data_IF_400776634227
#
_entry.id   IF_400776634227
#
_cell.length_a   1.000
_cell.length_b   1.000
_cell.length_c   1.000
_cell.angle_alpha   90.00
_cell.angle_beta   90.00
_cell.angle_gamma   90.00
#
_symmetry.space_group_name_H-M   'P 1'
#
loop_
_entity.id
_entity.type
_entity.pdbx_description
1 polymer ?
#
# COMPACT_ATOMS: atom_id res chain seq x y z
N UNK A 1 -38.77 -62.36 3.89
CA UNK A 1 -38.87 -61.00 2.73
C UNK A 1 -38.06 -60.11 3.57
N UNK A 2 -36.45 -60.08 3.59
CA UNK A 2 -35.76 -59.25 4.19
C UNK A 2 -35.48 -58.10 3.80
N UNK A 3 -36.17 -56.91 3.83
CA UNK A 3 -35.28 -55.66 3.13
C UNK A 3 -34.45 -55.14 4.21
N UNK A 4 -33.52 -54.77 3.23
CA UNK A 4 -31.89 -54.63 3.67
C UNK A 4 -32.16 -53.00 4.02
N UNK A 5 -32.31 -51.92 4.79
CA UNK A 5 -32.09 -51.08 4.54
C UNK A 5 -30.76 -50.43 4.66
N UNK A 6 -30.15 -49.90 3.73
CA UNK A 6 -29.16 -49.17 3.12
C UNK A 6 -28.83 -47.56 3.60
N UNK A 7 -28.28 -47.45 4.96
CA UNK A 7 -28.16 -46.32 5.84
C UNK A 7 -26.80 -45.74 4.86
N UNK A 8 -27.28 -44.42 4.07
CA UNK A 8 -25.91 -43.70 3.40
C UNK A 8 -25.66 -42.82 4.28
N UNK A 9 -24.03 -42.80 4.70
CA UNK A 9 -23.50 -42.29 5.50
C UNK A 9 -22.81 -41.08 5.02
N UNK A 10 -23.33 -39.81 4.43
CA UNK A 10 -23.15 -38.46 4.14
C UNK A 10 -21.85 -38.15 5.47
N UNK A 11 -20.58 -38.30 4.41
CA UNK A 11 -19.37 -37.78 5.39
C UNK A 11 -19.35 -36.43 5.08
N UNK A 12 -20.02 -35.37 5.78
CA UNK A 12 -19.77 -33.84 5.78
C UNK A 12 -17.95 -33.79 5.79
N UNK A 13 -17.77 -33.04 4.67
CA UNK A 13 -16.20 -32.87 5.17
C UNK A 13 -16.26 -31.29 5.52
N UNK A 14 -15.76 -31.29 7.06
CA UNK A 14 -15.64 -30.05 7.41
C UNK A 14 -14.56 -29.36 6.58
N UNK A 15 -14.45 -28.53 5.58
CA UNK A 15 -13.28 -27.95 5.24
C UNK A 15 -12.72 -26.95 6.82
N UNK A 16 -11.68 -27.24 7.91
CA UNK A 16 -11.14 -27.05 8.69
C UNK A 16 -10.32 -25.60 7.79
N UNK A 17 -11.01 -24.53 7.92
CA UNK A 17 -10.48 -23.39 7.51
C UNK A 17 -9.24 -22.69 8.45
N UNK A 18 -7.98 -23.25 7.84
CA UNK A 18 -7.10 -22.88 9.46
C UNK A 18 -6.45 -21.43 8.84
N UNK A 19 -7.19 -20.69 9.59
CA UNK A 19 -7.23 -19.47 10.03
C UNK A 19 -5.38 -19.01 10.20
N UNK A 20 -5.00 -17.89 8.85
CA UNK A 20 -4.25 -17.25 8.30
C UNK A 20 -3.47 -16.96 9.41
N UNK A 21 -1.95 -17.88 9.80
CA UNK A 21 -1.74 -17.64 10.94
C UNK A 21 -0.49 -16.19 10.31
N UNK A 22 -0.19 -15.36 11.39
CA UNK A 22 0.73 -13.59 10.66
C UNK A 22 2.01 -13.97 11.56
N UNK A 23 2.93 -14.12 10.61
CA UNK A 23 4.07 -14.51 11.06
C UNK A 23 4.71 -13.57 11.00
N UNK A 24 6.18 -13.05 11.62
CA UNK A 24 7.01 -12.19 11.56
C UNK A 24 8.03 -12.58 10.76
N UNK A 25 8.68 -12.15 9.94
CA UNK A 25 9.49 -12.39 9.47
C UNK A 25 10.89 -11.64 9.00
N UNK A 26 12.10 -12.64 9.62
CA UNK A 26 13.44 -11.74 10.07
C UNK A 26 14.16 -11.94 9.48
N UNK A 27 15.44 -11.41 8.63
CA UNK A 27 16.37 -12.32 8.07
C UNK A 27 17.89 -12.15 8.92
N UNK A 28 18.35 -13.05 8.65
CA UNK A 28 19.54 -13.67 9.51
C UNK A 28 20.65 -12.65 9.73
N UNK A 29 20.59 -12.20 8.62
CA UNK A 29 21.86 -11.10 8.48
C UNK A 29 21.45 -9.68 7.93
N UNK A 30 20.24 -9.25 8.17
CA UNK A 30 19.71 -7.59 7.35
C UNK A 30 19.99 -7.06 8.46
N UNK A 31 19.95 -5.64 7.66
CA UNK A 31 20.39 -4.23 8.49
C UNK A 31 19.02 -4.26 10.10
N UNK A 32 19.77 -3.50 11.26
CA UNK A 32 18.75 -3.26 12.54
C UNK A 32 17.72 -2.27 11.82
N UNK A 33 16.79 -2.65 12.78
CA UNK A 33 15.14 -2.34 12.20
C UNK A 33 15.17 -0.55 13.29
N UNK A 34 15.09 0.54 12.25
CA UNK A 34 15.28 1.45 13.17
C UNK A 34 13.46 2.12 13.89
N UNK A 35 13.00 1.41 13.79
CA UNK A 35 11.67 1.40 14.59
C UNK A 35 10.98 0.26 15.01
N UNK A 36 9.68 0.12 15.53
CA UNK A 36 9.03 -0.76 15.72
C UNK A 36 8.11 -0.94 14.44
N UNK A 37 8.88 -2.11 13.88
CA UNK A 37 8.29 -2.76 12.66
C UNK A 37 8.90 -4.19 12.88
N UNK A 38 8.41 -5.22 12.04
CA UNK A 38 9.09 -5.99 11.14
C UNK A 38 9.68 -6.23 10.01
N UNK A 39 10.47 -6.62 9.43
CA UNK A 39 11.30 -6.49 8.22
C UNK A 39 9.96 -7.01 7.33
N UNK A 40 9.68 -8.25 7.77
CA UNK A 40 8.24 -8.84 6.93
C UNK A 40 7.83 -9.41 7.44
N UNK A 41 6.28 -9.47 7.19
CA UNK A 41 5.27 -10.36 7.37
C UNK A 41 4.15 -11.27 6.76
N UNK A 42 4.78 -12.50 7.21
CA UNK A 42 3.93 -13.80 6.29
C UNK A 42 2.26 -14.05 6.58
N UNK A 43 2.02 -13.82 5.28
CA UNK A 43 0.26 -14.55 5.98
C UNK A 43 0.03 -15.92 4.84
N UNK A 44 -1.14 -16.37 5.08
CA UNK A 44 -1.39 -17.56 4.29
C UNK A 44 -1.04 -17.33 2.96
N UNK A 45 -1.24 -16.36 1.94
CA UNK A 45 -1.03 -15.71 0.85
C UNK A 45 -0.39 -15.19 0.43
N UNK A 46 0.23 -14.00 1.25
CA UNK A 46 1.32 -13.08 1.06
C UNK A 46 2.55 -13.16 2.18
N UNK A 47 3.30 -12.36 1.41
CA UNK A 47 4.38 -11.69 1.94
C UNK A 47 4.85 -10.13 2.35
N UNK A 48 4.19 -9.70 2.96
CA UNK A 48 4.32 -8.12 3.09
C UNK A 48 5.69 -7.38 3.97
N UNK A 49 6.80 -6.76 2.90
CA UNK A 49 7.90 -6.83 3.20
C UNK A 49 7.72 -4.94 3.83
N UNK A 50 8.60 -4.85 4.42
CA UNK A 50 8.33 -3.38 4.85
C UNK A 50 9.73 -2.65 4.12
N UNK A 51 9.66 -1.33 4.46
CA UNK A 51 10.66 -0.01 3.04
C UNK A 51 11.84 -0.61 3.95
N UNK A 52 12.79 -0.88 2.91
CA UNK A 52 13.91 -1.30 3.16
C UNK A 52 14.78 -0.56 2.40
N UNK A 53 15.93 -0.02 3.08
CA UNK A 53 16.73 1.23 2.49
C UNK A 53 17.88 0.54 2.21
N UNK A 54 18.95 1.31 2.01
CA UNK A 54 20.25 1.14 1.36
C UNK A 54 21.23 0.84 2.81
N UNK A 55 20.89 0.50 3.55
CA UNK A 55 21.84 0.37 4.64
C UNK A 55 22.32 -0.94 5.00
N UNK A 56 23.48 -1.49 4.77
CA UNK A 56 24.30 -2.56 5.02
C UNK A 56 23.70 -3.37 6.53
N UNK A 57 24.28 -4.47 6.97
CA UNK A 57 23.61 -5.10 8.47
C UNK A 57 24.72 -4.32 9.49
N UNK A 58 25.78 -3.60 8.82
CA UNK A 58 26.87 -3.13 9.86
C UNK A 58 26.47 -1.18 9.75
N UNK A 59 25.36 -0.92 9.65
CA UNK A 59 24.50 -0.21 9.53
C UNK A 59 25.13 0.92 8.53
N UNK A 60 26.12 0.79 7.83
CA UNK A 60 26.99 1.86 6.93
C UNK A 60 25.98 1.64 5.83
N UNK A 61 26.32 3.09 4.93
CA UNK A 61 25.40 3.31 3.77
C UNK A 61 26.48 3.29 2.47
N UNK A 62 26.23 2.22 1.09
CA UNK A 62 27.23 2.55 0.02
C UNK A 62 27.53 3.70 0.03
N UNK A 63 29.06 4.32 -0.93
CA UNK A 63 29.19 5.13 -1.30
C UNK A 63 28.64 5.79 -2.70
N UNK A 64 28.56 4.70 -3.14
CA UNK A 64 28.13 5.14 -4.96
C UNK A 64 26.38 4.69 -4.90
N UNK A 65 25.60 5.39 -5.91
CA UNK A 65 24.33 5.42 -5.94
C UNK A 65 23.70 4.22 -6.26
N UNK A 66 24.54 3.47 -7.06
CA UNK A 66 24.11 2.08 -7.82
C UNK A 66 24.55 1.06 -6.55
N UNK A 67 25.64 1.56 -5.75
CA UNK A 67 25.36 0.39 -5.13
C UNK A 67 24.67 0.08 -3.71
N UNK A 68 24.10 1.46 -3.30
CA UNK A 68 22.33 1.65 -2.67
C UNK A 68 21.44 1.18 -2.94
N UNK A 69 21.17 1.33 -4.41
CA UNK A 69 20.27 0.44 -5.22
C UNK A 69 20.55 -0.92 -4.84
N UNK A 70 21.55 -1.69 -4.91
CA UNK A 70 22.06 -2.78 -5.16
C UNK A 70 21.29 -3.24 -3.39
N UNK A 71 22.41 -2.83 -2.74
CA UNK A 71 22.12 -2.89 -1.36
C UNK A 71 20.73 -3.00 -1.02
N UNK A 72 19.79 -2.03 -1.30
CA UNK A 72 18.44 -1.85 -1.15
C UNK A 72 17.60 -3.41 -1.30
N UNK A 73 18.37 -3.32 -3.10
CA UNK A 73 17.30 -4.66 -3.78
C UNK A 73 17.80 -6.28 -2.66
N UNK A 74 19.37 -5.89 -2.26
CA UNK A 74 19.61 -7.07 -1.34
C UNK A 74 18.81 -7.28 -0.03
N UNK A 75 18.49 -6.35 0.37
CA UNK A 75 18.07 -6.17 1.66
C UNK A 75 16.55 -6.13 1.60
N UNK A 76 15.83 -6.19 0.67
CA UNK A 76 14.44 -6.99 0.05
C UNK A 76 14.61 -8.27 -0.34
N UNK A 77 15.28 -8.70 -0.90
CA UNK A 77 15.65 -10.34 -1.23
C UNK A 77 16.09 -11.13 -0.18
N UNK A 78 16.50 -10.49 0.94
CA UNK A 78 17.15 -11.05 2.39
C UNK A 78 15.68 -11.60 3.05
N UNK A 79 14.81 -10.54 3.09
CA UNK A 79 14.03 -10.82 3.94
C UNK A 79 12.25 -11.94 2.99
N UNK A 80 12.60 -11.46 1.60
CA UNK A 80 11.79 -12.21 1.06
C UNK A 80 12.54 -14.03 1.22
N UNK A 81 13.65 -14.22 1.09
CA UNK A 81 14.54 -15.44 1.38
C UNK A 81 13.96 -15.79 2.77
N UNK A 82 13.43 -15.02 3.78
CA UNK A 82 13.61 -15.54 4.44
C UNK A 82 11.90 -16.17 5.03
N UNK A 83 11.19 -15.70 4.28
CA UNK A 83 10.28 -15.72 3.99
C UNK A 83 9.56 -17.21 3.31
N UNK A 84 11.15 -17.92 2.84
CA UNK A 84 10.98 -19.24 2.45
C UNK A 84 10.43 -18.76 1.13
N UNK A 85 10.55 -17.94 -0.04
CA UNK A 85 10.32 -17.44 -0.58
C UNK A 85 11.71 -17.12 -2.03
N UNK A 86 11.01 -16.39 -3.33
CA UNK A 86 12.39 -15.70 -4.16
C UNK A 86 11.78 -14.52 -4.69
N UNK A 87 12.55 -13.62 -5.30
CA UNK A 87 12.56 -12.33 -5.71
C UNK A 87 11.19 -12.61 -7.24
N UNK A 88 11.21 -13.79 -8.09
CA UNK A 88 9.83 -14.22 -8.60
C UNK A 88 8.80 -14.32 -7.98
N UNK A 89 8.35 -14.65 -6.78
CA UNK A 89 7.61 -14.36 -5.94
C UNK A 89 6.62 -12.83 -5.84
N UNK A 90 7.73 -11.81 -6.11
CA UNK A 90 7.29 -10.39 -5.60
C UNK A 90 6.60 -9.99 -7.00
N UNK A 91 5.01 -9.33 -6.37
CA UNK A 91 3.88 -9.42 -7.22
C UNK A 91 4.29 -7.62 -7.47
N UNK A 92 3.72 -7.17 -6.38
CA UNK A 92 3.83 -5.91 -6.10
C UNK A 92 5.49 -5.14 -5.59
N UNK A 93 5.63 -3.75 -5.69
CA UNK A 93 6.92 -3.11 -5.34
C UNK A 93 6.15 -1.31 -5.15
N UNK A 94 6.77 -0.61 -4.22
CA UNK A 94 6.86 0.88 -4.17
C UNK A 94 8.13 1.45 -4.13
N UNK A 95 8.67 1.94 -5.08
CA UNK A 95 9.95 2.64 -4.88
C UNK A 95 10.35 4.02 -4.76
N UNK A 96 11.08 4.48 -3.84
CA UNK A 96 11.08 5.51 -3.18
C UNK A 96 12.24 6.31 -3.78
N UNK A 97 12.48 7.57 -4.06
CA UNK A 97 13.80 8.41 -3.76
C UNK A 97 13.63 9.95 -3.66
N UNK A 98 14.92 10.00 -3.07
CA UNK A 98 14.73 11.68 -2.39
C UNK A 98 15.03 12.04 -3.45
N UNK A 99 15.60 11.82 -4.53
CA UNK A 99 16.19 12.68 -6.14
C UNK A 99 15.92 11.60 -7.19
N UNK A 100 14.74 12.22 -7.97
CA UNK A 100 14.34 11.59 -8.87
C UNK A 100 14.89 11.68 -9.75
N UNK A 101 16.26 12.68 -9.79
CA UNK A 101 17.39 12.59 -11.37
C UNK A 101 18.07 11.41 -11.22
N UNK A 102 18.00 10.79 -10.05
CA UNK A 102 18.69 9.19 -10.22
C UNK A 102 17.59 8.11 -10.30
N UNK A 103 16.70 8.40 -11.11
CA UNK A 103 15.47 7.44 -11.60
C UNK A 103 16.26 6.42 -12.58
N UNK A 104 16.62 6.67 -13.73
CA UNK A 104 17.20 5.55 -14.79
C UNK A 104 18.58 5.08 -13.78
N UNK A 105 19.44 5.77 -13.08
CA UNK A 105 20.17 4.62 -13.05
C UNK A 105 19.78 3.50 -12.08
N UNK A 106 18.72 4.05 -11.06
CA UNK A 106 17.72 3.29 -10.35
C UNK A 106 17.54 2.11 -11.30
N UNK A 107 16.47 2.44 -12.07
CA UNK A 107 15.79 1.23 -13.22
C UNK A 107 17.13 -0.02 -13.68
N UNK A 108 18.51 1.00 -14.18
CA UNK A 108 19.06 -0.09 -14.88
C UNK A 108 19.68 -1.08 -13.78
N UNK A 109 19.62 -0.44 -12.44
CA UNK A 109 20.10 -1.87 -11.51
C UNK A 109 18.81 -2.81 -10.84
N UNK A 110 17.70 -2.12 -10.86
CA UNK A 110 16.40 -2.62 -10.97
C UNK A 110 15.86 -3.79 -11.02
N UNK A 111 16.58 -3.64 -12.95
CA UNK A 111 16.11 -4.54 -13.75
C UNK A 111 17.21 -5.94 -14.03
N UNK A 112 17.97 -5.76 -13.21
CA UNK A 112 19.29 -7.40 -12.75
C UNK A 112 18.28 -7.89 -11.84
N UNK A 113 17.57 -7.60 -11.00
CA UNK A 113 17.10 -8.38 -9.98
C UNK A 113 15.11 -8.77 -10.68
N UNK A 114 14.90 -7.91 -11.61
CA UNK A 114 13.48 -8.35 -11.94
C UNK A 114 13.67 -8.76 -13.84
N UNK A 115 14.79 -9.10 -14.16
CA UNK A 115 14.98 -9.04 -16.24
C UNK A 115 14.14 -9.74 -16.57
N UNK A 116 12.94 -10.34 -15.97
CA UNK A 116 11.60 -10.88 -16.88
C UNK A 116 10.20 -10.31 -15.90
N UNK A 117 9.06 -10.73 -16.51
CA UNK A 117 8.48 -10.88 -15.24
C UNK A 117 8.09 -9.45 -14.33
N UNK A 118 8.68 -8.66 -14.40
CA UNK A 118 8.78 -7.34 -13.36
C UNK A 118 7.77 -7.22 -12.81
N UNK A 119 7.59 -6.83 -11.15
CA UNK A 119 6.41 -6.83 -10.82
C UNK A 119 5.35 -5.56 -11.41
N UNK A 120 4.32 -5.45 -10.61
CA UNK A 120 3.50 -4.00 -10.33
C UNK A 120 4.24 -3.04 -9.87
N UNK A 121 4.49 -1.99 -9.88
CA UNK A 121 5.60 -0.99 -9.71
C UNK A 121 4.67 0.26 -9.44
N UNK A 122 4.95 1.48 -8.37
CA UNK A 122 4.80 2.73 -8.45
C UNK A 122 6.29 3.11 -7.93
N UNK A 123 6.72 4.19 -8.67
CA UNK A 123 8.15 5.07 -8.10
C UNK A 123 7.52 6.36 -8.28
N UNK A 124 8.02 6.86 -6.75
CA UNK A 124 7.80 8.21 -6.26
C UNK A 124 8.82 8.88 -5.76
N UNK A 125 9.24 10.14 -6.16
CA UNK A 125 10.28 11.14 -5.68
C UNK A 125 9.45 11.27 -3.99
N UNK A 126 10.16 11.70 -2.60
CA UNK A 126 9.87 12.04 -1.73
C UNK A 126 10.56 13.16 -1.36
N UNK A 127 10.28 13.70 -0.49
CA UNK A 127 11.09 14.64 0.34
C UNK A 127 12.32 13.87 1.00
N UNK A 128 11.69 13.05 1.97
CA UNK A 128 13.24 12.54 2.97
C UNK A 128 13.14 11.32 2.95
N UNK A 129 13.95 10.48 3.14
CA UNK A 129 13.60 9.20 3.99
C UNK A 129 14.67 8.33 4.59
N UNK A 130 14.29 7.37 6.16
CA UNK A 130 14.82 7.19 6.83
C UNK A 130 16.40 7.08 6.71
N UNK A 131 17.55 8.05 6.90
CA UNK A 131 18.50 7.89 6.39
C UNK A 131 19.51 7.07 5.38
N UNK A 132 18.58 6.97 4.26
CA UNK A 132 18.59 6.09 2.83
C UNK A 132 18.81 7.44 1.87
N UNK A 133 18.68 7.27 0.70
CA UNK A 133 18.21 8.37 -0.66
C UNK A 133 17.59 7.53 -1.17
N UNK A 134 16.93 5.91 -1.16
CA UNK A 134 16.30 4.81 -1.88
C UNK A 134 15.89 4.08 -0.86
N UNK A 135 14.53 3.95 -1.02
CA UNK A 135 13.56 2.72 0.33
C UNK A 135 12.99 2.02 -0.83
N UNK A 136 12.80 0.80 -0.85
CA UNK A 136 11.63 -0.29 -1.42
C UNK A 136 10.30 -1.37 -0.37
N UNK A 137 9.60 -1.04 -0.49
CA UNK A 137 8.46 -1.92 -0.03
C UNK A 137 8.16 -3.02 -1.12
N UNK A 138 7.97 -4.16 -0.78
CA UNK A 138 7.43 -5.19 -1.62
C UNK A 138 6.43 -5.83 -0.95
N UNK A 139 5.24 -6.60 -2.10
CA UNK A 139 4.46 -7.37 -1.58
C UNK A 139 4.45 -8.53 -2.64
N UNK A 140 4.84 -9.99 -1.77
CA UNK A 140 5.23 -11.42 -2.38
C UNK A 140 4.50 -12.69 -2.27
N UNK A 141 3.80 -12.85 -3.60
CA UNK A 141 2.73 -14.08 -3.36
C UNK A 141 3.43 -15.62 -2.75
N UNK A 142 2.55 -16.03 -2.09
CA UNK A 142 3.47 -17.91 -2.11
C UNK A 142 3.01 -18.45 -3.14
N UNK A 143 2.00 -18.68 -3.80
CA UNK A 143 1.42 -19.71 -4.71
C UNK A 143 2.08 -18.42 -6.04
N UNK A 144 2.94 -19.50 -6.86
CA UNK A 144 3.47 -19.02 -8.27
C UNK A 144 2.77 -19.55 -9.45
N UNK A 145 1.45 -20.48 -8.65
CA UNK A 145 1.48 -21.01 -9.92
C UNK A 145 0.09 -20.22 -10.82
N UNK A 146 -0.85 -19.24 -9.97
CA UNK A 146 -1.20 -18.35 -10.78
C UNK A 146 -1.10 -17.51 -10.96
N UNK A 147 0.61 -16.81 -10.76
CA UNK A 147 1.31 -15.77 -11.03
C UNK A 147 0.98 -15.47 -12.66
N UNK A 148 0.90 -13.99 -13.29
CA UNK A 148 0.41 -14.08 -14.70
C UNK A 148 0.78 -12.60 -14.77
N UNK A 149 1.42 -11.99 -15.58
CA UNK A 149 1.78 -10.23 -15.98
C UNK A 149 0.58 -10.09 -17.23
N UNK A 150 0.15 -9.06 -16.62
CA UNK A 150 -1.17 -8.61 -17.52
C UNK A 150 -0.22 -7.68 -18.46
N UNK A 151 -0.79 -7.86 -19.58
CA UNK A 151 0.46 -6.83 -20.93
C UNK A 151 -0.86 -6.02 -21.31
N UNK A 152 -0.68 -5.18 -21.69
CA UNK A 152 -1.42 -3.98 -22.63
C UNK A 152 -1.14 -3.67 -23.69
N UNK A 153 -2.08 -3.80 -25.22
CA UNK A 153 -1.78 -4.16 -26.27
C UNK A 153 -1.44 -2.38 -26.29
N UNK A 154 -0.34 -2.15 -27.43
CA UNK A 154 0.58 -1.44 -27.57
C UNK A 154 0.82 -0.30 -26.38
N UNK A 155 1.03 -1.06 -25.32
CA UNK A 155 1.83 -0.21 -24.25
C UNK A 155 3.64 -0.76 -24.36
N UNK A 156 4.17 -0.01 -24.75
CA UNK A 156 5.83 -0.38 -24.67
C UNK A 156 6.06 0.52 -23.44
N UNK A 157 7.10 0.15 -22.63
CA UNK A 157 7.78 1.00 -21.61
C UNK A 157 9.44 -0.02 -22.03
N UNK A 158 10.10 1.07 -21.79
CA UNK A 158 12.04 0.92 -21.21
C UNK A 158 11.77 0.37 -20.09
N UNK A 159 10.78 0.78 -19.09
CA UNK A 159 11.04 0.54 -17.51
C UNK A 159 10.60 -0.98 -16.92
N UNK A 160 11.85 -1.41 -15.78
CA UNK A 160 11.46 -2.78 -15.60
C UNK A 160 9.98 -2.95 -14.84
N UNK A 161 9.04 -2.62 -15.51
CA UNK A 161 7.51 -2.90 -14.42
C UNK A 161 6.51 -3.40 -15.77
N UNK A 162 5.75 -4.25 -14.66
CA UNK A 162 4.90 -5.16 -15.89
C UNK A 162 3.35 -4.10 -15.92
N UNK A 163 2.73 -3.42 -16.48
CA UNK A 163 1.57 -3.20 -16.17
C UNK A 163 0.35 -3.53 -14.83
N UNK A 164 0.26 -4.90 -14.73
CA UNK A 164 -0.14 -5.36 -14.18
C UNK A 164 0.36 -6.38 -13.19
N UNK A 165 -0.22 -7.67 -12.42
CA UNK A 165 0.22 -8.86 -11.54
C UNK A 165 -0.94 -9.14 -11.21
N UNK A 166 -1.44 -10.37 -11.71
CA UNK A 166 -2.55 -10.98 -11.88
C UNK A 166 -2.10 -12.63 -10.78
N UNK A 167 -2.68 -12.78 -9.36
CA UNK A 167 -2.50 -13.77 -8.45
C UNK A 167 -3.97 -14.81 -8.53
N UNK A 168 -3.98 -15.43 -7.96
CA UNK A 168 -4.77 -16.49 -7.50
C UNK A 168 -6.38 -15.97 -7.55
N UNK A 169 -5.99 -14.60 -6.60
CA UNK A 169 -7.16 -14.08 -5.67
C UNK A 169 -7.54 -12.62 -6.44
N UNK A 170 -5.92 -11.56 -6.68
CA UNK A 170 -6.19 -10.47 -7.03
C UNK A 170 -5.41 -9.76 -8.23
N UNK A 171 -5.45 -8.53 -8.84
CA UNK A 171 -4.64 -8.11 -9.36
C UNK A 171 -4.00 -7.11 -8.90
N UNK A 172 -2.59 -6.52 -8.73
CA UNK A 172 -1.85 -5.48 -8.67
C UNK A 172 -1.67 -4.55 -9.67
N UNK A 173 -1.47 -3.42 -9.63
CA UNK A 173 -1.56 -2.58 -10.93
C UNK A 173 -0.44 -1.62 -10.71
N UNK A 174 0.46 -1.55 -11.52
CA UNK A 174 1.60 -0.36 -11.83
C UNK A 174 0.99 0.76 -11.51
N UNK A 175 1.66 2.17 -11.66
CA UNK A 175 1.07 3.35 -11.41
C UNK A 175 2.12 3.92 -12.99
N UNK A 176 0.53 3.82 -13.94
CA UNK A 176 1.36 4.17 -15.65
C UNK A 176 1.16 5.69 -15.69
N UNK A 177 1.94 6.08 -16.78
CA UNK A 177 1.93 7.51 -16.71
C UNK A 177 0.31 8.16 -17.99
N UNK A 178 0.60 8.63 -17.41
CA UNK A 178 -0.36 10.17 -18.59
C UNK A 178 0.16 11.13 -18.89
N UNK A 179 0.18 11.82 -19.59
CA UNK A 179 0.59 13.29 -19.52
C UNK A 179 -0.13 13.92 -20.89
N UNK A 180 -0.52 15.04 -20.29
CA UNK A 180 -1.25 16.22 -20.59
C UNK A 180 -1.53 17.36 -21.06
N UNK A 181 -1.93 18.74 -21.23
CA UNK A 181 -1.42 19.77 -21.31
C UNK A 181 -2.22 20.49 -20.37
N UNK A 182 -2.76 20.26 -19.59
CA UNK A 182 -3.04 20.55 -18.44
C UNK A 182 -3.83 19.22 -17.11
N UNK A 183 -4.34 19.73 -16.01
CA UNK A 183 -4.36 18.65 -15.12
C UNK A 183 -5.43 17.70 -15.28
N UNK A 184 -7.02 18.01 -15.76
CA UNK A 184 -7.93 17.26 -15.98
C UNK A 184 -7.68 16.45 -16.89
N UNK A 185 -7.45 16.49 -18.13
CA UNK A 185 -6.94 15.33 -19.15
C UNK A 185 -5.85 14.47 -18.34
N UNK A 186 -4.59 15.13 -17.70
CA UNK A 186 -3.94 14.01 -16.91
C UNK A 186 -4.50 13.18 -16.50
N UNK A 187 -5.29 13.63 -15.18
CA UNK A 187 -6.30 12.78 -14.41
C UNK A 187 -6.86 11.82 -15.12
N UNK A 188 -7.84 12.37 -16.12
CA UNK A 188 -8.92 11.29 -16.71
C UNK A 188 -7.87 10.32 -17.57
N UNK A 189 -6.59 10.66 -18.33
CA UNK A 189 -5.72 9.57 -18.74
C UNK A 189 -4.89 8.63 -17.70
N UNK A 190 -4.72 9.34 -16.66
CA UNK A 190 -4.30 8.73 -15.48
C UNK A 190 -5.47 7.31 -14.85
N UNK A 191 -6.64 8.08 -15.09
CA UNK A 191 -7.15 6.87 -14.59
C UNK A 191 -8.15 5.83 -15.70
N UNK A 192 -7.99 6.48 -16.66
CA UNK A 192 -8.10 5.36 -18.25
C UNK A 192 -7.15 4.21 -18.17
N UNK A 193 -5.75 4.50 -17.68
CA UNK A 193 -4.39 3.78 -17.84
C UNK A 193 -4.64 2.76 -16.75
N UNK A 194 -5.30 2.98 -15.33
CA UNK A 194 -5.60 2.30 -14.50
C UNK A 194 -7.12 1.43 -15.26
N UNK A 195 -7.75 2.06 -15.59
CA UNK A 195 -9.01 1.10 -16.04
C UNK A 195 -8.43 -0.23 -17.07
N UNK A 196 -7.57 0.33 -18.10
CA UNK A 196 -7.14 -0.26 -18.86
C UNK A 196 -6.66 -1.25 -18.54
N UNK A 197 -5.66 -1.51 -17.49
CA UNK A 197 -5.33 -2.98 -16.78
C UNK A 197 -5.89 -3.22 -16.29
N UNK A 198 -7.32 -3.03 -15.43
CA UNK A 198 -8.37 -3.56 -14.60
C UNK A 198 -8.80 -4.75 -16.12
N UNK A 199 -9.50 -4.04 -17.42
CA UNK A 199 -10.16 -4.45 -18.26
C UNK A 199 -9.21 -5.42 -18.83
N UNK A 200 -7.58 -5.48 -19.37
CA UNK A 200 -6.76 -6.44 -20.02
C UNK A 200 -6.76 -7.50 -18.94
N UNK A 201 -6.92 -7.55 -18.00
CA UNK A 201 -7.06 -8.59 -16.70
C UNK A 201 -8.58 -9.44 -16.61
N UNK A 202 -8.83 -9.03 -17.34
CA UNK A 202 -10.90 -9.24 -17.72
C UNK A 202 -11.67 -8.94 -16.35
N UNK A 203 -11.32 -8.17 -15.57
CA UNK A 203 -12.14 -7.55 -14.93
C UNK A 203 -12.32 -5.98 -14.91
N UNK A 204 -13.56 -5.64 -14.05
CA UNK A 204 -14.03 -4.25 -13.87
C UNK A 204 -13.49 -2.92 -13.37
N UNK A 205 -13.79 -1.45 -13.18
CA UNK A 205 -13.30 -0.71 -11.90
C UNK A 205 -14.08 -1.41 -10.94
N UNK A 206 -15.40 -1.97 -10.45
CA UNK A 206 -16.07 -2.16 -9.34
C UNK A 206 -15.54 -3.06 -8.66
N UNK A 207 -14.13 -4.55 -9.32
CA UNK A 207 -12.91 -5.19 -8.50
C UNK A 207 -11.74 -4.33 -7.99
N UNK A 208 -12.24 -3.09 -8.27
CA UNK A 208 -11.00 -2.48 -7.02
C UNK A 208 -11.32 -2.06 -6.02
N UNK A 209 -10.28 -3.04 -5.37
CA UNK A 209 -9.83 -3.01 -3.46
C UNK A 209 -9.89 -1.53 -2.86
N UNK A 210 -8.50 -1.40 -3.69
CA UNK A 210 -7.69 -0.33 -2.74
C UNK A 210 -7.23 0.58 -4.41
N UNK A 211 -6.90 1.91 -4.02
CA UNK A 211 -5.72 2.98 -4.97
C UNK A 211 -5.41 3.95 -4.46
N UNK A 212 -4.13 3.89 -4.79
CA UNK A 212 -3.07 5.00 -4.13
C UNK A 212 -3.49 5.72 -5.57
N UNK A 213 -3.75 7.29 -5.52
CA UNK A 213 -3.73 8.26 -6.29
C UNK A 213 -2.08 9.01 -5.75
N UNK A 214 -1.03 9.05 -6.42
CA UNK A 214 0.08 9.95 -6.04
C UNK A 214 -0.15 11.18 -7.45
N UNK A 215 0.15 12.21 -6.10
CA UNK A 215 -0.01 13.73 -7.13
C UNK A 215 1.44 14.55 -6.57
N UNK A 216 1.61 15.41 -7.29
CA UNK A 216 2.44 16.55 -7.37
C UNK A 216 1.37 17.67 -6.73
N UNK A 217 2.15 18.53 -6.41
CA UNK A 217 1.38 20.09 -5.72
C UNK A 217 0.15 20.79 -7.00
N UNK A 218 0.98 20.36 -8.21
CA UNK A 218 0.34 20.62 -9.60
C UNK A 218 -1.07 20.34 -9.82
N UNK A 219 -1.68 19.30 -9.15
CA UNK A 219 -3.01 18.52 -9.23
C UNK A 219 -3.57 19.03 -8.58
N UNK A 220 -4.67 19.91 -8.91
CA UNK A 220 -5.88 20.56 -7.71
C UNK A 220 -6.79 18.70 -7.19
N UNK A 221 -6.72 18.92 -5.75
CA UNK A 221 -7.24 17.69 -5.15
C UNK A 221 -9.05 17.67 -5.60
N UNK A 222 -9.54 18.89 -5.45
CA UNK A 222 -10.79 18.81 -5.88
C UNK A 222 -11.07 18.64 -7.21
N UNK A 223 -10.35 18.74 -8.20
CA UNK A 223 -10.71 18.27 -9.43
C UNK A 223 -10.06 16.95 -9.68
N UNK A 224 -9.06 16.36 -8.73
CA UNK A 224 -8.89 14.97 -8.96
C UNK A 224 -10.28 14.19 -8.35
N UNK A 225 -10.60 14.80 -7.12
CA UNK A 225 -11.43 14.21 -6.30
C UNK A 225 -13.22 13.71 -7.21
N UNK A 226 -13.28 15.08 -8.08
CA UNK A 226 -14.27 15.26 -8.61
C UNK A 226 -14.34 13.94 -10.01
N UNK A 227 -13.53 14.18 -11.07
CA UNK A 227 -12.71 13.21 -11.62
C UNK A 227 -13.00 11.87 -11.42
N UNK A 228 -12.44 11.41 -10.15
CA UNK A 228 -12.30 10.22 -9.33
C UNK A 228 -13.79 9.51 -9.34
N UNK A 229 -14.53 10.52 -8.50
CA UNK A 229 -15.70 9.99 -7.99
C UNK A 229 -16.89 9.34 -9.23
N UNK A 230 -16.51 9.68 -10.46
CA UNK A 230 -17.27 9.80 -11.71
C UNK A 230 -16.67 8.02 -12.14
N UNK A 231 -15.91 7.31 -11.53
CA UNK A 231 -15.67 6.22 -11.96
C UNK A 231 -15.85 5.19 -10.77
N UNK A 232 -16.78 5.44 -9.93
CA UNK A 232 -16.78 4.37 -8.97
C UNK A 232 -18.31 5.05 -8.80
N UNK A 233 -19.13 3.39 -7.84
CA UNK A 233 -20.38 4.16 -7.28
C UNK A 233 -20.32 4.36 -6.25
N UNK A 234 -20.82 5.41 -5.75
CA UNK A 234 -21.09 6.16 -4.63
C UNK A 234 -21.52 5.52 -3.33
N UNK A 235 -20.76 5.10 -2.10
CA UNK A 235 -20.95 4.52 -1.32
C UNK A 235 -20.28 3.29 -1.06
N UNK A 236 -19.95 2.79 -2.44
CA UNK A 236 -19.46 1.15 -3.08
C UNK A 236 -17.71 1.71 -3.58
N UNK A 237 -17.18 2.86 -3.20
CA UNK A 237 -15.66 3.20 -3.49
C UNK A 237 -14.55 2.14 -3.56
N UNK A 238 -13.54 2.30 -3.52
CA UNK A 238 -12.15 1.58 -2.96
C UNK A 238 -11.69 2.10 -1.82
N UNK A 239 -11.14 1.27 -1.30
CA UNK A 239 -10.20 2.30 -0.12
C UNK A 239 -9.41 2.99 -0.79
N UNK A 240 -9.13 4.68 -0.44
CA UNK A 240 -8.19 4.98 -0.50
C UNK A 240 -7.01 5.56 0.22
N UNK A 241 -5.29 5.74 -0.06
CA UNK A 241 -4.80 6.72 0.00
C UNK A 241 -3.83 7.48 -0.97
N UNK A 242 -4.15 8.77 -1.02
CA UNK A 242 -4.18 9.72 -1.58
C UNK A 242 -2.76 10.29 -0.77
N UNK A 243 -1.44 10.38 -1.85
CA UNK A 243 -0.36 10.77 -0.87
C UNK A 243 0.39 11.83 -2.32
N UNK A 244 0.59 13.08 -1.67
CA UNK A 244 1.58 14.11 -2.01
C UNK A 244 3.19 13.64 -1.98
N UNK A 245 3.58 13.96 -3.82
CA UNK A 245 4.66 13.65 -3.85
C UNK A 245 5.67 15.07 -4.37
N UNK A 246 6.62 14.57 -4.23
CA UNK A 246 7.81 15.89 -4.93
C UNK A 246 7.85 15.48 -6.37
N UNK A 247 7.97 14.66 -6.90
CA UNK A 247 8.08 14.14 -8.52
C UNK A 247 7.24 13.13 -8.45
N UNK A 248 7.14 12.67 -9.88
CA UNK A 248 7.16 11.35 -10.65
C UNK A 248 7.63 11.20 -11.68
N UNK A 249 7.59 9.83 -12.13
CA UNK A 249 8.80 9.62 -13.37
C UNK A 249 8.38 10.42 -14.39
N UNK A 250 9.25 10.55 -15.20
CA UNK A 250 9.13 11.32 -16.36
C UNK A 250 8.46 12.52 -16.77
N UNK A 251 8.25 13.33 -15.73
CA UNK A 251 7.40 14.50 -15.14
C UNK A 251 5.67 14.48 -14.99
N UNK A 252 5.48 13.33 -14.91
CA UNK A 252 4.23 13.18 -14.88
C UNK A 252 3.70 13.45 -13.32
N UNK A 253 2.50 14.49 -13.17
CA UNK A 253 2.11 14.69 -11.88
C UNK A 253 0.96 14.69 -11.35
N UNK A 254 0.32 13.15 -11.63
CA UNK A 254 -0.43 12.27 -11.09
C UNK A 254 -0.35 10.41 -11.52
N UNK A 255 -0.36 10.18 -11.01
CA UNK A 255 -0.55 8.58 -11.05
C UNK A 255 -1.44 7.93 -10.10
N UNK A 256 -1.90 6.21 -10.77
CA UNK A 256 -2.54 5.73 -9.85
C UNK A 256 -2.25 4.35 -9.77
N UNK A 257 -2.02 4.07 -8.33
CA UNK A 257 -1.94 2.50 -8.37
C UNK A 257 -2.81 1.89 -8.03
N UNK A 258 -3.38 0.49 -8.03
CA UNK A 258 -4.75 0.04 -7.02
C UNK A 258 -4.50 -1.64 -7.24
N UNK A 259 -5.39 -2.43 -6.06
CA UNK A 259 -5.50 -3.38 -5.77
C UNK A 259 -7.12 -4.22 -6.70
N UNK A 260 -6.90 -4.76 -6.98
CA UNK A 260 -8.66 -5.16 -7.27
C UNK A 260 -8.96 -6.47 -6.87
N UNK A 261 -9.89 -7.44 -6.71
CA UNK A 261 -9.86 -8.84 -6.04
C UNK A 261 -10.29 -9.23 -7.70
N UNK A 262 -10.09 -10.60 -7.77
CA UNK A 262 -10.52 -11.56 -9.41
C UNK A 262 -11.73 -11.51 -8.89
N UNK A 263 -12.74 -12.02 -7.92
CA UNK A 263 -14.30 -12.48 -7.65
C UNK A 263 -14.51 -11.24 -6.96
N UNK A 264 -15.48 -10.71 -7.68
CA UNK A 264 -16.30 -9.77 -7.34
C UNK A 264 -17.16 -9.98 -5.79
N UNK A 265 -17.53 -11.12 -5.77
CA UNK A 265 -18.14 -11.62 -4.57
C UNK A 265 -17.16 -11.59 -3.47
N UNK A 266 -16.19 -11.72 -3.08
CA UNK A 266 -15.23 -11.38 -2.48
C UNK A 266 -14.78 -9.96 -2.25
N UNK A 267 -15.10 -9.17 -2.70
CA UNK A 267 -14.88 -7.67 -2.19
C UNK A 267 -16.32 -7.37 -1.46
N UNK A 268 -16.03 -6.64 -0.12
CA UNK A 268 -16.78 -6.00 0.63
C UNK A 268 -16.02 -4.86 0.97
N UNK A 269 -16.77 -3.65 0.83
CA UNK A 269 -16.75 -2.23 1.83
C UNK A 269 -17.43 -2.33 2.98
N UNK A 270 -16.49 -2.07 3.68
CA UNK A 270 -17.13 -1.80 5.25
C UNK A 270 -17.03 -0.56 5.69
N UNK A 271 -18.32 0.27 6.57
CA UNK A 271 -18.05 1.62 6.92
C UNK A 271 -18.46 1.76 8.24
N UNK A 272 -18.18 2.07 9.01
CA UNK A 272 -18.75 2.59 10.54
C UNK A 272 -19.67 3.07 10.60
N UNK A 273 -21.17 2.53 11.13
CA UNK A 273 -22.49 2.88 11.37
C UNK A 273 -22.42 4.51 11.40
N UNK A 274 -21.76 5.50 12.13
CA UNK A 274 -22.07 6.76 12.41
C UNK A 274 -21.41 7.33 11.14
N UNK A 275 -20.70 7.03 10.04
CA UNK A 275 -19.58 7.75 9.14
C UNK A 275 -20.38 7.74 7.48
N UNK A 276 -20.85 9.05 7.04
CA UNK A 276 -21.66 9.18 5.88
C UNK A 276 -21.21 8.40 4.98
N UNK A 277 -21.64 7.88 3.86
CA UNK A 277 -20.69 7.14 2.22
C UNK A 277 -20.36 8.17 1.50
N UNK A 278 -18.79 8.31 1.16
CA UNK A 278 -17.96 9.19 0.41
C UNK A 278 -18.25 8.73 -0.66
N UNK A 279 -17.96 9.75 -1.57
CA UNK A 279 -18.15 9.86 -3.45
C UNK A 279 -16.42 9.05 -3.98
N UNK A 280 -15.80 9.23 -3.18
CA UNK A 280 -14.39 9.13 -3.30
C UNK A 280 -13.34 8.12 -2.63
N UNK A 281 -13.82 7.76 -1.57
CA UNK A 281 -13.30 6.61 -0.61
C UNK A 281 -13.97 5.98 0.58
N UNK A 282 -14.51 4.70 0.24
CA UNK A 282 -14.45 3.64 1.71
C UNK A 282 -13.69 3.52 2.22
N UNK A 283 -14.29 3.80 3.89
CA UNK A 283 -13.22 3.47 4.78
C UNK A 283 -12.25 2.41 4.90
N UNK A 284 -12.59 1.17 4.47
CA UNK A 284 -12.05 0.15 4.55
C UNK A 284 -13.04 -0.75 3.51
N UNK A 285 -11.81 -1.75 2.67
CA UNK A 285 -12.36 -2.62 1.79
C UNK A 285 -12.16 -4.56 2.03
N UNK A 286 -12.64 -5.20 2.23
CA UNK A 286 -12.16 -6.23 2.02
C UNK A 286 -11.88 -6.57 0.38
N UNK A 287 -10.80 -8.04 0.03
CA UNK A 287 -10.94 -8.49 -1.00
C UNK A 287 -10.47 -10.10 -0.45
N UNK A 288 -11.28 -10.88 -0.32
CA UNK A 288 -11.41 -12.04 0.76
C UNK A 288 -11.33 -11.98 2.28
N UNK A 289 -10.05 -12.63 2.53
CA UNK A 289 -9.64 -12.05 3.52
C UNK A 289 -8.59 -10.77 4.40
N UNK A 290 -8.04 -10.71 3.05
CA UNK A 290 -7.45 -9.28 3.58
C UNK A 290 -8.24 -7.91 3.32
N UNK A 291 -8.34 -6.73 4.48
CA UNK A 291 -9.20 -5.76 4.55
C UNK A 291 -8.08 -4.96 4.33
N UNK A 292 -7.97 -4.19 3.07
CA UNK A 292 -7.89 -2.30 2.83
C UNK A 292 -7.97 -1.33 3.16
N UNK A 293 -7.42 -0.75 4.15
CA UNK A 293 -7.61 0.47 4.54
C UNK A 293 -7.37 1.83 3.95
N UNK A 294 -7.81 3.03 4.02
CA UNK A 294 -7.96 4.08 3.79
C UNK A 294 -7.05 4.86 4.44
N UNK A 295 -6.32 5.55 4.04
CA UNK A 295 -5.32 6.67 4.75
C UNK A 295 -6.38 6.88 5.90
N UNK A 296 -5.59 6.91 7.25
CA UNK A 296 -6.39 7.74 8.18
C UNK A 296 -5.11 9.21 8.91
N UNK A 297 -5.96 10.00 9.37
CA UNK A 297 -5.09 11.67 9.83
C UNK A 297 -5.83 11.26 10.96
N UNK A 298 -5.16 12.22 11.27
CA UNK A 298 -5.42 13.22 13.19
C UNK A 298 -7.20 14.00 13.12
N UNK A 299 -7.83 13.45 11.83
CA UNK A 299 -9.02 14.71 11.65
C UNK A 299 -9.83 14.08 12.61
N UNK A 300 -10.57 15.40 13.54
CA UNK A 300 -11.52 15.31 14.34
C UNK A 300 -12.89 15.74 13.41
N UNK A 301 -14.13 14.69 13.60
CA UNK A 301 -15.33 15.50 12.78
C UNK A 301 -15.83 16.41 13.69
N UNK A 302 -16.61 17.16 13.15
CA UNK A 302 -17.26 18.30 14.09
C UNK A 302 -18.44 18.50 13.23
N UNK A 303 -19.52 19.36 13.71
CA UNK A 303 -20.50 19.98 12.93
C UNK A 303 -19.80 21.28 11.45
N UNK A 304 -18.59 22.00 11.41
CA UNK A 304 -18.44 22.33 11.10
C UNK A 304 -17.03 22.05 10.22
N UNK A 305 -16.95 20.90 9.29
CA UNK A 305 -16.59 20.32 8.64
C UNK A 305 -14.73 19.78 9.79
N UNK A 306 -14.91 19.44 10.81
CA UNK A 306 -13.74 19.18 12.04
C UNK A 306 -12.71 20.19 11.88
N UNK A 307 -11.73 19.60 13.18
CA UNK A 307 -10.32 20.08 13.06
C UNK A 307 -9.44 18.89 13.18
N UNK A 308 -7.94 19.57 13.09
CA UNK A 308 -7.12 19.00 13.73
C UNK A 308 -6.19 19.65 14.44
N UNK A 309 -5.39 18.92 15.40
CA UNK A 309 -5.36 19.67 17.16
C UNK A 309 -2.94 19.73 16.48
N UNK A 310 -2.81 20.79 17.33
CA UNK A 310 -1.38 21.49 17.14
C UNK A 310 -0.65 20.73 17.05
N UNK A 311 -0.46 19.09 17.46
CA UNK A 311 0.90 18.01 17.69
C UNK A 311 1.02 17.33 16.81
N UNK A 312 1.99 16.40 16.71
CA UNK A 312 1.89 15.45 16.73
C UNK A 312 1.37 14.21 17.29
N UNK A 313 1.86 14.31 18.59
CA UNK A 313 1.11 13.00 19.36
C UNK A 313 -0.63 13.08 19.69
N UNK A 314 -1.31 14.16 19.73
CA UNK A 314 -2.28 14.30 19.48
C UNK A 314 -2.94 14.01 18.21
N UNK A 315 -2.25 14.62 16.70
CA UNK A 315 -2.85 14.01 15.82
C UNK A 315 -2.85 12.77 15.60
N UNK A 316 -1.45 11.98 15.95
CA UNK A 316 -1.21 10.49 15.65
C UNK A 316 -2.36 9.54 16.76
N UNK A 317 -2.79 10.13 17.88
CA UNK A 317 -3.86 9.66 18.62
C UNK A 317 -4.94 9.06 17.87
N UNK A 318 -5.18 10.52 17.27
CA UNK A 318 -6.51 10.04 16.81
C UNK A 318 -6.72 9.58 15.75
N UNK A 319 -5.53 9.67 14.86
CA UNK A 319 -5.37 9.15 13.77
C UNK A 319 -5.51 7.17 13.80
N UNK A 320 -5.11 7.23 14.67
CA UNK A 320 -5.26 5.27 15.67
C UNK A 320 -6.18 5.32 15.92
N UNK A 321 -6.96 6.20 16.58
CA UNK A 321 -8.23 5.95 16.70
C UNK A 321 -9.60 6.08 15.74
N UNK A 322 -9.20 6.58 14.80
CA UNK A 322 -10.00 6.41 13.39
C UNK A 322 -9.68 5.15 12.60
N UNK A 323 -8.32 4.72 12.61
CA UNK A 323 -8.31 3.70 12.23
C UNK A 323 -8.43 2.38 12.85
N UNK A 324 -8.73 2.32 14.32
CA UNK A 324 -9.36 1.13 15.20
C UNK A 324 -11.13 1.29 14.96
N UNK A 325 -11.52 2.37 15.24
CA UNK A 325 -13.07 2.29 14.54
C UNK A 325 -13.20 1.34 13.31
N UNK A 326 -12.27 1.59 12.41
CA UNK A 326 -12.58 0.74 11.03
C UNK A 326 -12.50 -0.90 11.45
N UNK A 327 -11.39 -0.87 12.45
CA UNK A 327 -10.86 -2.76 12.53
C UNK A 327 -12.16 -3.28 13.14
N UNK A 328 -12.32 -2.20 14.29
CA UNK A 328 -13.99 -2.68 15.01
C UNK A 328 -14.80 -3.06 14.51
N UNK A 329 -15.43 -2.17 13.03
CA UNK A 329 -16.53 -2.35 12.69
C UNK A 329 -16.87 -3.50 12.05
N UNK A 330 -15.56 -4.23 11.48
CA UNK A 330 -14.79 -5.66 10.23
C UNK A 330 -14.57 -7.00 11.79
N UNK A 331 -14.79 -6.43 13.13
CA UNK A 331 -15.02 -7.13 13.65
C UNK A 331 -13.24 -7.98 14.03
N UNK A 332 -11.96 -6.76 13.47
CA UNK A 332 -10.95 -6.82 13.58
C UNK A 332 -10.00 -6.11 14.64
N UNK A 333 -8.86 -6.41 14.82
CA UNK A 333 -8.22 -5.75 16.08
C UNK A 333 -6.91 -5.20 15.58
N UNK A 334 -5.85 -4.72 16.17
CA UNK A 334 -4.87 -3.81 15.47
C UNK A 334 -3.79 -5.38 15.37
N UNK A 335 -3.82 -5.97 16.23
CA UNK A 335 -3.22 -7.39 16.50
C UNK A 335 -3.55 -8.17 14.82
N UNK A 336 -4.31 -7.79 14.00
CA UNK A 336 -4.59 -8.70 12.79
C UNK A 336 -4.40 -7.77 11.73
N UNK A 337 -3.20 -6.37 12.00
CA UNK A 337 -3.00 -5.81 11.12
C UNK A 337 -0.90 -6.22 10.47
N UNK A 338 -1.18 -6.21 9.26
CA UNK A 338 -0.18 -6.90 8.62
C UNK A 338 1.14 -6.16 7.59
N UNK A 339 0.61 -4.87 7.64
CA UNK A 339 1.43 -3.82 7.18
C UNK A 339 0.61 -2.27 7.45
N UNK A 340 1.49 -1.44 7.46
CA UNK A 340 1.10 -0.29 7.36
C UNK A 340 2.35 1.15 6.58
N UNK A 341 1.61 2.18 6.00
CA UNK A 341 2.11 3.14 5.35
C UNK A 341 2.04 4.20 6.18
N UNK A 342 3.23 4.83 6.64
CA UNK A 342 2.80 6.12 7.83
C UNK A 342 3.86 7.20 6.51
N UNK A 343 2.97 8.38 6.96
CA UNK A 343 3.44 9.21 5.51
C UNK A 343 3.39 10.42 6.58
N UNK A 344 4.78 10.92 6.58
CA UNK A 344 5.21 12.19 7.83
C UNK A 344 4.75 13.20 6.84
N UNK A 345 4.41 14.86 7.72
CA UNK A 345 4.95 15.78 6.99
C UNK A 345 6.46 16.76 7.29
N UNK A 346 6.87 16.24 7.74
CA UNK A 346 8.34 16.31 8.78
C UNK A 346 9.13 15.26 9.10
N UNK A 347 10.27 14.46 8.87
CA UNK A 347 10.78 13.53 9.00
C UNK A 347 11.33 13.44 10.98
N UNK A 348 11.35 14.72 10.98
CA UNK A 348 12.36 15.01 12.10
C UNK A 348 11.45 14.46 13.31
N UNK A 349 9.94 14.56 13.13
CA UNK A 349 9.18 13.53 14.26
C UNK A 349 9.52 12.27 13.88
N UNK A 350 10.35 11.61 13.32
CA UNK A 350 10.21 9.99 13.40
C UNK A 350 9.83 9.26 14.68
N UNK A 351 10.95 10.17 15.76
CA UNK A 351 11.53 9.43 16.32
C UNK A 351 10.51 9.43 17.45
N UNK A 352 9.77 10.53 17.35
CA UNK A 352 8.43 10.81 18.15
C UNK A 352 6.68 9.76 18.14
N UNK A 353 6.97 9.61 16.74
CA UNK A 353 5.68 8.72 15.80
C UNK A 353 6.09 7.37 16.17
N UNK A 354 7.60 6.75 16.30
CA UNK A 354 8.08 5.43 16.69
C UNK A 354 7.58 5.11 18.12
N UNK A 355 8.19 5.98 18.75
CA UNK A 355 7.61 6.03 20.18
C UNK A 355 6.01 6.20 20.23
N UNK A 356 5.33 7.00 19.59
CA UNK A 356 3.92 7.00 20.06
C UNK A 356 2.93 5.72 19.12
N UNK A 357 3.44 4.95 17.91
CA UNK A 357 3.25 3.64 17.17
C UNK A 357 3.19 2.59 17.76
N UNK A 358 4.73 2.33 18.75
CA UNK A 358 4.98 1.32 19.86
C UNK A 358 3.72 0.98 20.54
N UNK A 359 3.50 2.10 21.11
CA UNK A 359 1.49 1.24 22.12
C UNK A 359 0.90 0.82 21.70
N UNK A 360 0.61 0.77 20.37
CA UNK A 360 -0.56 0.63 19.77
C UNK A 360 -0.09 -0.94 19.13
N UNK A 361 0.63 -0.98 18.55
CA UNK A 361 1.28 -2.52 18.38
C UNK A 361 2.19 -3.41 18.93
N UNK A 362 1.59 -4.89 19.07
CA UNK A 362 2.14 -5.72 20.09
C UNK A 362 3.19 -6.40 18.99
N UNK A 363 4.30 -6.94 19.77
CA UNK A 363 4.90 -8.09 18.91
C UNK A 363 4.53 -9.16 18.88
N UNK A 364 4.54 -9.78 17.45
CA UNK A 364 5.14 -9.22 16.18
C UNK A 364 4.83 -8.16 15.57
N UNK A 365 5.56 -6.66 15.55
CA UNK A 365 4.78 -5.83 14.79
C UNK A 365 4.53 -6.04 13.30
N UNK A 366 3.12 -5.06 12.69
CA UNK A 366 3.27 -5.10 11.34
C UNK A 366 4.56 -4.45 10.03
N UNK A 367 4.57 -5.28 9.35
CA UNK A 367 5.72 -4.63 8.21
C UNK A 367 5.16 -2.87 8.18
N UNK A 368 5.85 -2.29 8.08
CA UNK A 368 6.09 -0.37 7.72
C UNK A 368 6.90 0.08 7.10
N UNK A 369 6.53 1.29 6.24
CA UNK A 369 7.06 2.14 5.28
C UNK A 369 6.50 3.38 5.81
N UNK A 370 7.78 3.97 6.04
CA UNK A 370 7.78 5.71 6.47
C UNK A 370 8.93 6.30 5.95
N UNK A 371 7.68 7.46 5.28
CA UNK A 371 8.29 8.69 4.26
C UNK A 371 8.15 10.07 4.72
N UNK A 372 8.73 10.68 4.33
CA UNK A 372 7.99 12.44 4.61
C UNK A 372 7.43 12.70 3.21
N UNK A 373 6.58 13.12 2.64
CA UNK A 373 5.88 12.96 1.57
C UNK A 373 6.41 14.33 0.67
N UNK A 374 6.35 15.47 1.25
CA UNK A 374 6.79 16.84 0.67
C UNK A 374 7.60 17.78 1.49
N UNK A 375 7.50 18.88 1.05
CA UNK A 375 8.39 19.86 2.10
C UNK A 375 6.93 19.68 3.10
N UNK A 376 7.66 20.57 4.27
CA UNK A 376 6.84 20.93 5.29
C UNK A 376 5.77 21.70 5.15
N UNK A 377 4.74 21.60 5.96
CA UNK A 377 4.05 22.52 5.95
C UNK A 377 4.07 23.42 7.25
N UNK A 378 3.55 24.70 6.93
CA UNK A 378 3.50 25.71 7.94
C UNK A 378 2.62 24.95 8.68
N UNK A 379 3.22 24.82 10.07
CA UNK A 379 2.24 23.89 11.09
C UNK A 379 1.53 25.64 11.86
N UNK A 380 1.45 26.71 11.44
CA UNK A 380 0.61 27.39 12.01
C UNK A 380 -1.22 27.26 11.98
N UNK A 381 -1.47 27.93 13.23
CA UNK A 381 -2.94 27.69 13.57
C UNK A 381 -3.74 28.35 12.00
N UNK A 382 -4.81 27.47 11.62
CA UNK A 382 -5.52 28.41 10.00
C UNK A 382 -6.85 29.12 10.58
N UNK A 383 -6.81 29.65 9.92
CA UNK A 383 -8.72 30.77 10.20
C UNK A 383 -9.59 30.43 10.50
N UNK A 384 -9.93 28.82 9.98
CA UNK A 384 -11.00 28.08 10.75
C UNK A 384 -10.37 27.33 12.02
N UNK A 385 -9.53 27.32 13.06
CA UNK A 385 -9.25 27.27 14.21
C UNK A 385 -8.83 26.05 14.16
N UNK A 386 -8.36 25.68 12.82
CA UNK A 386 -8.11 24.09 12.88
C UNK A 386 -6.01 24.22 12.34
N UNK A 387 -5.54 23.44 12.34
CA UNK A 387 -4.56 22.94 12.61
C UNK A 387 -4.04 22.69 10.69
N UNK A 388 -3.00 22.67 10.45
CA UNK A 388 -2.42 21.59 9.24
C UNK A 388 -2.53 19.90 9.88
N UNK A 389 -2.84 19.10 8.48
CA UNK A 389 -2.65 17.48 8.38
C UNK A 389 -1.34 17.44 9.01
N UNK A 390 -0.15 16.82 9.20
CA UNK A 390 1.12 16.30 9.43
C UNK A 390 1.28 14.59 9.78
N UNK A 391 0.19 14.12 9.41
CA UNK A 391 0.53 12.54 9.43
C UNK A 391 -0.51 11.87 8.71
N UNK A 392 -0.41 10.77 8.11
CA UNK A 392 -1.38 10.19 7.88
C UNK A 392 -0.94 8.58 7.52
N UNK A 393 -2.01 7.95 7.69
CA UNK A 393 -1.67 6.39 7.77
C UNK A 393 -2.51 5.75 6.94
N UNK A 394 -2.03 4.64 6.25
CA UNK A 394 -3.29 3.21 5.65
C UNK A 394 -2.47 2.20 6.11
N UNK A 395 -3.53 1.46 6.34
CA UNK A 395 -2.84 -0.07 6.75
C UNK A 395 -3.73 -0.98 5.85
N UNK A 396 -3.02 -2.52 5.94
CA UNK A 396 -3.47 -3.60 5.58
C UNK A 396 -3.74 -4.78 7.09
N UNK A 397 -5.03 -5.35 7.11
CA UNK A 397 -5.55 -6.17 8.21
C UNK A 397 -5.81 -7.25 7.30
N UNK A 398 -5.25 -8.44 7.93
CA UNK A 398 -6.15 -9.83 7.99
C UNK A 398 -6.81 -10.78 8.72
N UNK A 399 -8.10 -11.08 8.01
CA UNK A 399 -8.97 -11.61 9.28
C UNK A 399 -8.64 -13.34 9.57
N UNK A 400 -8.44 -13.72 10.77
CA UNK A 400 -7.53 -14.75 11.23
C UNK A 400 -9.06 -15.59 10.98
N UNK A 401 -8.83 -17.18 11.23
CA UNK A 401 -10.02 -17.97 11.22
C UNK A 401 -9.99 -17.76 13.06
N UNK A 402 -10.69 -17.63 13.64
CA UNK A 402 -11.59 -17.71 14.58
C UNK A 402 -11.86 -19.07 15.19
#
# INVERSE_FOLDING_TARGET
MNAIVRALLITVAASVVYGADIEAVKPKDGPPPVGPYSPGVLTANYLYVSGQGAKKPDGQLPSSFDDQVRQMLENVKSVVEAGGLTMKHVVYVQVYLDDMSQFDEMNRVYAEYFPEDAPARATLGVAKLPGTPVEMNAVAVRDLSEKKVVRLAGYHSDEPLSPGVLTKDRLFISALRAKASDPEHEIEGALDALKAVVEAAGMKMQNIVFVNPYLTRTIPHDTMNRLYAKRFEFGNTPARATIEVTSLPGGSQIEFTGVAVRDIGNRLAIRPKNMPPSPTASPCVFAGDTYYCSAKSGFIPGVNGGVFTPDLELQLRQTMRNLLDNLEEAGLTLQDVVSTNVYLDDLNDFAAMNKLYAKYFAVPYPARTTVQQIEPVNRAKKSNDSYPEIEQISLIAVKRAR
#
